data_IF_784884269477
#
_entry.id   IF_784884269477
#
_cell.length_a   1.000
_cell.length_b   1.000
_cell.length_c   1.000
_cell.angle_alpha   90.00
_cell.angle_beta   90.00
_cell.angle_gamma   90.00
#
_symmetry.space_group_name_H-M   'P 1'
#
loop_
_entity.id
_entity.type
_entity.pdbx_description
1 polymer ?
#
# COMPACT_ATOMS: atom_id res chain seq x y z
N UNK A 1 19.26 7.53 -9.91
CA UNK A 1 18.78 8.45 -10.46
C UNK A 1 17.21 8.89 -9.32
N UNK A 2 17.29 10.58 -9.25
CA UNK A 2 16.06 10.68 -8.19
C UNK A 2 14.77 9.97 -8.90
N UNK A 3 13.98 10.33 -7.85
CA UNK A 3 12.32 9.86 -7.98
C UNK A 3 11.34 10.57 -8.94
N UNK A 4 12.04 11.91 -9.06
CA UNK A 4 11.78 13.15 -9.71
C UNK A 4 12.40 13.11 -11.56
N UNK A 5 13.47 12.34 -11.62
CA UNK A 5 13.75 12.35 -13.09
C UNK A 5 13.10 10.96 -13.63
N UNK A 6 13.14 9.62 -12.72
CA UNK A 6 12.24 8.43 -13.51
C UNK A 6 10.63 9.13 -13.68
N UNK A 7 10.03 9.79 -12.75
CA UNK A 7 8.64 10.42 -12.94
C UNK A 7 9.23 10.99 -14.64
N UNK A 8 9.64 12.13 -14.72
CA UNK A 8 9.48 11.92 -16.57
C UNK A 8 9.79 11.67 -17.50
N UNK A 9 10.48 10.35 -16.96
CA UNK A 9 10.81 9.72 -17.82
C UNK A 9 9.38 8.62 -18.13
N UNK A 10 8.58 8.47 -17.21
CA UNK A 10 7.49 8.48 -17.43
C UNK A 10 6.35 9.50 -18.43
N UNK A 11 6.58 10.57 -18.35
CA UNK A 11 6.08 11.39 -19.03
C UNK A 11 6.39 11.25 -20.69
N UNK A 12 7.55 11.42 -20.62
CA UNK A 12 8.21 11.24 -21.36
C UNK A 12 7.78 10.00 -22.30
N UNK A 13 7.18 8.67 -21.89
CA UNK A 13 6.81 7.55 -22.32
C UNK A 13 8.36 7.15 -22.86
N UNK A 14 9.37 6.79 -22.49
CA UNK A 14 10.19 6.10 -22.51
C UNK A 14 10.34 5.15 -21.01
N UNK A 15 10.48 3.97 -22.23
CA UNK A 15 10.93 2.62 -21.95
C UNK A 15 12.34 2.72 -20.82
N UNK A 16 12.65 3.31 -20.61
CA UNK A 16 13.90 3.69 -19.55
C UNK A 16 13.11 3.91 -18.19
N UNK A 17 12.15 4.28 -17.97
CA UNK A 17 11.68 4.59 -16.80
C UNK A 17 11.49 3.12 -16.16
N UNK A 18 10.87 2.02 -16.85
CA UNK A 18 10.78 0.82 -16.37
C UNK A 18 11.82 0.23 -16.13
N UNK A 19 13.17 0.08 -16.64
CA UNK A 19 14.33 -0.16 -16.44
C UNK A 19 14.56 0.52 -15.06
N UNK A 20 14.47 1.68 -14.71
CA UNK A 20 15.05 2.62 -13.93
C UNK A 20 13.83 2.11 -12.28
N UNK A 21 12.99 1.87 -12.66
CA UNK A 21 11.99 1.92 -11.26
C UNK A 21 12.01 0.05 -11.44
N UNK A 22 12.99 -0.81 -12.30
CA UNK A 22 13.15 -2.13 -12.09
C UNK A 22 14.71 -1.70 -11.14
N UNK A 23 15.39 -1.36 -11.28
CA UNK A 23 16.84 -1.48 -10.96
C UNK A 23 16.59 -0.87 -9.35
N UNK A 24 15.83 0.12 -9.25
CA UNK A 24 15.93 0.93 -7.67
C UNK A 24 14.75 0.30 -6.96
N UNK A 25 13.74 -0.33 -7.43
CA UNK A 25 12.53 -0.51 -6.78
C UNK A 25 11.81 -1.97 -6.95
N UNK A 26 12.54 -2.69 -7.83
CA UNK A 26 12.16 -4.05 -7.80
C UNK A 26 12.56 -4.85 -6.13
N UNK A 27 12.99 -4.98 -5.94
CA UNK A 27 13.59 -5.82 -4.84
C UNK A 27 12.24 -5.18 -3.67
N UNK A 28 12.02 -3.58 -3.82
CA UNK A 28 10.96 -3.40 -2.63
C UNK A 28 9.46 -4.22 -3.16
N UNK A 29 9.40 -3.95 -4.29
CA UNK A 29 7.88 -4.65 -5.39
C UNK A 29 7.74 -5.88 -4.76
N UNK A 30 9.20 -6.95 -5.11
CA UNK A 30 8.79 -7.93 -4.95
C UNK A 30 8.93 -8.39 -3.14
N UNK A 31 9.19 -7.91 -2.57
CA UNK A 31 9.29 -8.06 -1.26
C UNK A 31 7.97 -7.94 -0.50
N UNK A 32 7.15 -6.92 -0.98
CA UNK A 32 5.65 -6.40 -0.93
C UNK A 32 4.95 -7.45 -1.49
N UNK A 33 5.04 -7.55 -2.53
CA UNK A 33 4.38 -9.34 -2.93
C UNK A 33 4.33 -10.02 -2.51
N UNK A 34 5.73 -10.79 -2.50
CA UNK A 34 5.94 -11.89 -1.72
C UNK A 34 5.55 -11.99 -0.31
N UNK A 35 5.62 -10.86 1.02
CA UNK A 35 4.64 -10.70 2.08
C UNK A 35 3.39 -11.37 1.86
N UNK A 36 2.82 -10.92 0.91
CA UNK A 36 0.86 -11.28 0.85
C UNK A 36 0.93 -12.79 0.07
N UNK A 37 1.55 -13.05 -1.26
CA UNK A 37 1.36 -14.30 -1.86
C UNK A 37 2.14 -15.64 -1.44
N UNK A 38 2.87 -15.86 -0.88
CA UNK A 38 3.94 -16.26 0.14
C UNK A 38 4.42 -17.65 -1.16
N UNK A 39 4.59 -17.00 -2.73
CA UNK A 39 4.83 -17.45 -3.65
C UNK A 39 5.76 -16.62 -4.33
N UNK A 40 7.06 -16.90 -4.24
CA UNK A 40 7.80 -16.87 -4.96
C UNK A 40 7.50 -16.23 -6.70
N UNK A 41 6.92 -17.31 -7.03
CA UNK A 41 6.60 -17.34 -8.52
C UNK A 41 5.45 -16.17 -9.20
N UNK A 42 4.46 -16.66 -8.08
CA UNK A 42 3.33 -15.43 -8.20
C UNK A 42 3.72 -13.57 -7.25
N UNK A 43 5.07 -14.09 -6.92
CA UNK A 43 5.66 -12.29 -6.51
C UNK A 43 6.42 -11.83 -7.66
N UNK A 44 6.93 -12.55 -8.68
CA UNK A 44 7.64 -12.24 -9.22
C UNK A 44 6.55 -11.96 -10.96
N UNK A 45 5.25 -12.34 -10.92
CA UNK A 45 4.30 -12.04 -12.10
C UNK A 45 3.39 -11.13 -11.19
N UNK A 46 3.66 -11.05 -10.05
CA UNK A 46 2.57 -9.58 -9.22
C UNK A 46 3.89 -7.84 -9.67
N UNK A 47 5.17 -8.75 -9.93
CA UNK A 47 5.97 -7.39 -9.92
C UNK A 47 5.90 -6.93 -11.18
N UNK A 48 5.32 -7.76 -12.58
CA UNK A 48 5.48 -7.37 -13.66
C UNK A 48 4.14 -6.61 -13.94
N UNK A 49 2.97 -7.05 -13.23
CA UNK A 49 1.89 -6.40 -13.57
C UNK A 49 2.19 -4.99 -12.55
N UNK A 50 2.79 -4.67 -11.55
CA UNK A 50 3.15 -3.41 -11.66
C UNK A 50 4.15 -2.71 -12.00
N UNK A 51 4.77 -3.28 -12.39
CA UNK A 51 4.98 -2.25 -13.93
C UNK A 51 4.13 -1.65 -14.70
N UNK A 52 3.60 -2.79 -15.39
CA UNK A 52 2.57 -2.64 -16.57
C UNK A 52 1.68 -1.12 -15.93
N UNK A 53 0.82 -1.59 -14.75
CA UNK A 53 -0.18 -0.31 -13.94
C UNK A 53 0.45 0.83 -13.66
N UNK A 54 2.27 0.60 -13.35
CA UNK A 54 2.59 1.82 -13.43
C UNK A 54 2.70 2.71 -14.76
N UNK A 55 3.32 1.95 -15.57
CA UNK A 55 2.95 2.76 -17.18
C UNK A 55 1.78 2.97 -17.45
N UNK A 56 0.58 2.46 -16.97
CA UNK A 56 -0.39 2.97 -17.67
C UNK A 56 -0.94 4.24 -16.15
N UNK A 57 -0.67 4.28 -15.28
CA UNK A 57 -1.12 5.17 -14.19
C UNK A 57 -0.35 6.70 -14.22
N UNK A 58 1.21 6.67 -14.72
CA UNK A 58 2.06 7.63 -15.11
C UNK A 58 2.36 7.47 -16.42
N UNK A 59 1.82 9.29 -16.94
CA UNK A 59 0.76 9.94 -16.55
C UNK A 59 -0.71 9.50 -16.56
N UNK A 60 -1.99 10.12 -16.03
CA UNK A 60 -1.60 11.47 -16.09
C UNK A 60 -1.25 11.59 -14.60
N UNK A 61 -1.40 9.98 -12.97
CA UNK A 61 -0.83 10.50 -11.89
C UNK A 61 0.38 11.27 -11.88
N UNK A 62 0.65 12.47 -11.12
CA UNK A 62 2.69 12.43 -11.00
C UNK A 62 2.48 12.49 -9.82
N UNK A 63 3.01 10.83 -9.09
CA UNK A 63 3.21 10.77 -7.46
C UNK A 63 4.15 11.62 -6.98
N UNK A 64 4.07 12.36 -5.51
CA UNK A 64 5.11 13.20 -5.01
C UNK A 64 6.20 12.02 -4.35
N UNK A 65 5.54 10.99 -3.93
CA UNK A 65 6.49 9.55 -3.31
C UNK A 65 6.79 8.64 -4.27
N UNK A 66 7.39 7.88 -5.14
CA UNK A 66 6.91 7.10 -6.13
C UNK A 66 7.33 5.72 -5.05
N UNK A 67 8.44 5.76 -4.64
CA UNK A 67 8.69 4.46 -3.85
C UNK A 67 7.31 4.20 -3.08
N UNK A 68 5.79 4.80 -2.29
CA UNK A 68 5.24 4.79 -1.97
C UNK A 68 4.47 4.42 -2.54
N UNK A 69 3.87 5.02 -4.15
CA UNK A 69 3.23 4.68 -4.89
C UNK A 69 3.03 3.50 -5.59
N UNK A 70 4.30 2.89 -5.80
CA UNK A 70 5.04 1.81 -6.29
C UNK A 70 4.02 0.67 -5.55
N UNK A 71 4.63 0.71 -4.28
CA UNK A 71 3.69 0.01 -3.00
C UNK A 71 2.22 -0.61 -2.65
N UNK A 72 1.80 0.73 -2.71
CA UNK A 72 0.29 0.96 -3.28
C UNK A 72 -0.18 0.20 -4.11
N UNK A 73 0.50 0.46 -5.49
CA UNK A 73 0.20 -0.26 -6.57
C UNK A 73 0.63 -2.12 -6.42
N UNK A 74 2.09 -2.33 -5.88
CA UNK A 74 2.08 -4.10 -5.15
C UNK A 74 1.29 -4.24 -4.44
N UNK A 75 0.59 -4.02 -3.51
CA UNK A 75 -0.03 -4.24 -2.46
C UNK A 75 -1.28 -4.85 -2.88
N UNK A 76 -1.88 -3.91 -3.43
CA UNK A 76 -3.22 -4.13 -4.27
C UNK A 76 -3.06 -5.19 -5.21
N UNK A 77 -2.05 -5.06 -5.96
CA UNK A 77 -2.03 -6.45 -7.04
C UNK A 77 -1.77 -7.58 -6.70
N UNK A 78 -0.99 -7.84 -5.71
CA UNK A 78 -0.76 -8.86 -4.85
C UNK A 78 -2.12 -9.19 -3.80
N UNK A 79 -2.86 -8.60 -3.24
CA UNK A 79 -4.21 -8.48 -2.97
C UNK A 79 -5.07 -9.42 -3.89
N UNK A 80 -5.20 -8.58 -4.79
CA UNK A 80 -6.18 -9.21 -5.91
C UNK A 80 -5.59 -10.57 -6.20
N UNK A 81 -4.81 -10.81 -6.46
CA UNK A 81 -4.10 -12.20 -7.08
C UNK A 81 -4.13 -13.29 -5.80
N UNK A 82 -3.98 -12.80 -4.99
CA UNK A 82 -4.48 -13.65 -3.51
C UNK A 82 -5.52 -13.75 -3.59
N UNK A 83 -6.84 -13.12 -3.79
CA UNK A 83 -7.98 -13.38 -3.32
C UNK A 83 -8.60 -14.15 -4.59
N UNK A 84 -7.85 -14.31 -6.17
CA UNK A 84 -8.33 -14.89 -7.20
C UNK A 84 -7.72 -16.07 -6.96
N UNK A 85 -6.78 -16.71 -6.25
CA UNK A 85 -5.98 -17.84 -6.04
C UNK A 85 -6.53 -18.43 -4.74
N UNK A 86 -7.83 -17.61 -4.47
CA UNK A 86 -7.77 -18.49 -3.21
C UNK A 86 -9.61 -18.72 -3.34
N UNK A 87 -10.52 -17.58 -4.29
CA UNK A 87 -11.62 -17.56 -4.35
C UNK A 87 -12.19 -19.03 -5.58
N UNK A 88 -11.16 -20.14 -5.59
CA UNK A 88 -11.58 -21.10 -6.50
C UNK A 88 -11.61 -22.48 -5.17
N UNK A 89 -11.29 -21.86 -3.80
CA UNK A 89 -10.85 -22.69 -2.56
C UNK A 89 -12.08 -22.34 -1.51
N UNK A 90 -12.83 -21.22 -1.62
CA UNK A 90 -13.58 -20.94 -0.70
C UNK A 90 -14.89 -19.66 -1.40
N UNK A 91 -16.14 -20.29 -0.99
CA UNK A 91 -16.66 -19.64 -1.02
C UNK A 91 -16.77 -18.43 0.06
N UNK A 92 -16.76 -16.52 0.03
CA UNK A 92 -16.91 -15.70 0.98
C UNK A 92 -15.51 -14.69 1.40
N UNK A 93 -15.83 -14.14 1.08
CA UNK A 93 -14.82 -12.53 1.43
C UNK A 93 -14.47 -12.41 3.09
N UNK A 94 -13.85 -13.14 3.54
CA UNK A 94 -12.51 -12.70 4.49
C UNK A 94 -11.20 -12.60 4.91
N UNK A 95 -10.49 -11.86 4.23
CA UNK A 95 -9.16 -12.37 4.65
C UNK A 95 -8.92 -11.76 6.29
N UNK A 96 -8.76 -12.55 7.34
CA UNK A 96 -8.32 -12.13 8.51
C UNK A 96 -7.48 -11.32 8.91
N UNK A 97 -7.91 -10.65 9.63
CA UNK A 97 -7.25 -9.21 10.44
C UNK A 97 -5.62 -9.69 10.51
N UNK A 98 -5.87 -10.95 11.24
CA UNK A 98 -4.26 -11.49 11.85
C UNK A 98 -4.01 -11.57 10.51
N UNK A 99 -3.79 -12.06 9.31
CA UNK A 99 -2.67 -12.61 8.54
C UNK A 99 -2.84 -11.05 7.50
N UNK A 100 -3.05 -9.65 8.13
CA UNK A 100 -2.27 -8.64 7.77
C UNK A 100 -1.64 -8.31 8.44
N UNK A 101 -1.28 -8.51 9.91
CA UNK A 101 -0.61 -8.01 10.84
C UNK A 101 0.87 -8.94 10.34
N UNK A 102 1.27 -9.82 9.72
CA UNK A 102 2.33 -10.75 9.29
C UNK A 102 2.61 -9.84 7.53
N UNK A 103 2.21 -9.58 6.85
CA UNK A 103 2.74 -8.75 6.09
C UNK A 103 3.68 -7.64 5.85
N UNK A 104 3.79 -7.23 7.50
CA UNK A 104 4.69 -5.85 7.72
C UNK A 104 6.10 -6.24 7.44
N UNK A 105 6.35 -7.50 7.62
CA UNK A 105 7.58 -7.84 7.93
C UNK A 105 8.48 -7.93 6.53
N UNK A 106 8.89 -7.17 5.90
CA UNK A 106 9.40 -6.76 4.58
C UNK A 106 10.77 -6.51 5.16
N UNK A 107 11.82 -7.17 4.36
CA UNK A 107 13.27 -7.12 4.33
C UNK A 107 14.30 -6.02 4.37
N UNK A 108 14.78 -5.11 5.56
CA UNK A 108 15.34 -4.11 5.98
C UNK A 108 16.49 -4.44 6.79
N UNK A 109 17.27 -3.88 6.96
CA UNK A 109 18.70 -3.56 7.71
C UNK A 109 18.02 -3.44 9.34
N UNK A 110 19.48 -4.32 10.12
CA UNK A 110 18.70 -4.66 11.95
C UNK A 110 18.35 -3.40 12.56
N UNK A 111 18.86 -1.95 11.80
CA UNK A 111 18.45 -0.76 12.79
C UNK A 111 17.17 -0.17 12.09
N UNK A 112 17.02 -0.20 10.51
CA UNK A 112 15.66 -0.15 10.62
C UNK A 112 14.89 -0.65 10.77
N UNK A 113 15.13 -2.44 11.06
CA UNK A 113 13.70 -2.89 11.81
C UNK A 113 13.41 -2.57 13.09
N UNK A 114 14.39 -1.92 13.72
CA UNK A 114 14.04 -1.44 15.28
C UNK A 114 12.94 -0.39 15.09
N UNK A 115 13.56 1.18 14.26
CA UNK A 115 12.39 2.38 13.82
C UNK A 115 11.02 1.79 13.22
N UNK A 116 10.93 0.92 12.43
CA UNK A 116 9.82 -0.13 11.98
C UNK A 116 9.35 -0.55 12.69
N UNK A 117 9.99 -1.44 13.54
CA UNK A 117 8.43 -2.00 14.91
C UNK A 117 8.47 -1.13 15.84
N UNK A 118 9.02 -0.57 15.85
CA UNK A 118 8.27 1.18 16.85
C UNK A 118 7.42 1.99 15.89
N UNK A 119 7.74 2.40 15.20
CA UNK A 119 6.55 2.43 14.33
C UNK A 119 5.16 2.35 13.80
N UNK A 120 5.56 0.31 13.84
CA UNK A 120 4.35 -0.32 13.66
C UNK A 120 3.79 -0.22 15.03
N UNK A 121 4.11 -0.31 15.87
CA UNK A 121 3.66 -0.60 17.49
C UNK A 121 2.44 0.91 17.56
N UNK A 122 3.50 1.96 17.40
CA UNK A 122 2.76 3.11 17.98
C UNK A 122 1.15 3.03 16.57
N UNK A 123 1.31 2.66 15.19
CA UNK A 123 0.58 2.85 14.08
C UNK A 123 -0.86 1.68 14.92
N UNK A 124 -0.60 1.09 14.97
CA UNK A 124 -1.42 -0.12 15.89
C UNK A 124 -2.04 0.38 16.87
N UNK A 125 -1.46 1.06 17.83
CA UNK A 125 -1.92 1.51 19.47
C UNK A 125 -2.92 2.76 18.95
N UNK A 126 -2.36 3.59 17.99
CA UNK A 126 -3.14 4.52 17.30
C UNK A 126 -4.62 4.17 16.78
N UNK A 127 -4.67 2.95 15.72
CA UNK A 127 -5.15 2.16 15.20
C UNK A 127 -6.86 1.78 16.01
N UNK A 128 -6.02 1.08 17.10
CA UNK A 128 -6.84 0.28 18.37
C UNK A 128 -7.80 1.73 19.17
N UNK A 129 -6.79 2.84 19.03
CA UNK A 129 -8.01 4.37 19.70
C UNK A 129 -8.98 4.44 19.22
N UNK A 130 -9.11 3.93 17.32
CA UNK A 130 -10.07 4.82 16.68
C UNK A 130 -11.62 3.67 16.96
N UNK A 131 -12.34 4.55 16.40
CA UNK A 131 -13.81 3.42 16.17
C UNK A 131 -13.84 2.81 15.20
N UNK A 132 -14.93 1.03 15.59
CA UNK A 132 -14.51 0.44 14.52
C UNK A 132 -14.60 0.87 12.90
N UNK A 133 -15.94 1.71 12.13
CA UNK A 133 -15.71 2.33 11.20
C UNK A 133 -14.39 3.20 10.26
N UNK A 134 -13.86 3.96 11.55
CA UNK A 134 -12.53 4.81 10.90
C UNK A 134 -11.49 3.47 11.26
N UNK A 135 -11.60 3.02 11.73
CA UNK A 135 -9.88 1.56 11.77
C UNK A 135 -10.58 0.85 10.34
N UNK A 136 -11.96 0.52 10.06
CA UNK A 136 -12.05 -0.31 8.72
C UNK A 136 -11.97 0.42 7.57
N UNK A 137 -12.77 2.23 7.33
CA UNK A 137 -12.16 3.06 6.68
C UNK A 137 -10.61 3.21 6.01
N UNK A 138 -9.83 3.39 7.29
CA UNK A 138 -8.55 3.63 7.31
C UNK A 138 -7.56 2.28 6.59
N UNK A 139 -7.91 1.08 7.22
CA UNK A 139 -7.33 0.38 6.36
C UNK A 139 -7.99 -0.16 5.01
N UNK A 140 -8.92 -0.29 4.70
CA UNK A 140 -9.35 -0.56 3.31
C UNK A 140 -8.80 0.74 2.81
N UNK A 141 -8.61 1.80 2.65
CA UNK A 141 -7.65 2.83 2.13
C UNK A 141 -6.64 2.88 1.91
N UNK A 142 -5.98 2.55 3.09
CA UNK A 142 -4.32 2.47 2.75
C UNK A 142 -3.32 1.30 3.02
N UNK A 143 -4.33 0.14 3.76
CA UNK A 143 -4.07 -1.25 3.51
C UNK A 143 -4.47 -1.98 2.09
N UNK A 144 -5.47 -1.89 2.30
CA UNK A 144 -6.08 -2.74 0.93
C UNK A 144 -6.32 -1.82 -0.43
N UNK A 145 -5.67 -0.43 -0.27
CA UNK A 145 -5.80 0.22 -1.67
C UNK A 145 -7.13 0.38 -2.25
N UNK A 146 -8.35 -0.03 -1.37
CA UNK A 146 -9.66 0.39 -2.44
C UNK A 146 -9.77 1.83 -1.71
N UNK A 147 -10.71 2.11 -3.70
CA UNK A 147 -11.11 3.51 -3.60
C UNK A 147 -12.13 4.14 -3.00
N UNK A 148 -12.28 5.39 -3.13
CA UNK A 148 -13.10 6.03 -1.70
C UNK A 148 -14.53 5.44 -2.03
N UNK A 149 -14.93 5.18 -3.66
CA UNK A 149 -16.50 4.83 -4.14
C UNK A 149 -16.42 3.39 -3.91
N UNK A 150 -15.46 2.83 -3.89
CA UNK A 150 -15.42 1.13 -3.46
C UNK A 150 -15.72 0.97 -1.65
N UNK A 151 -14.92 1.94 -0.89
CA UNK A 151 -15.27 1.66 0.40
C UNK A 151 -16.54 2.32 0.94
N UNK A 152 -17.32 3.04 0.11
CA UNK A 152 -18.24 3.85 0.21
C UNK A 152 -19.81 3.03 0.44
N UNK A 153 -19.88 2.29 -1.18
CA UNK A 153 -20.35 1.18 -1.63
C UNK A 153 -20.32 0.01 -0.88
N UNK A 154 -19.13 -0.53 -0.42
CA UNK A 154 -19.00 -1.72 1.08
C UNK A 154 -19.64 -1.47 2.23
N UNK A 155 -19.71 -0.12 2.52
CA UNK A 155 -19.95 0.03 3.93
C UNK A 155 -21.26 0.93 3.90
N UNK A 156 -22.15 0.95 2.78
CA UNK A 156 -23.92 1.86 2.69
C UNK A 156 -22.94 3.16 3.08
N UNK A 157 -22.43 3.86 2.58
CA UNK A 157 -22.40 5.43 3.20
C UNK A 157 -21.92 6.10 1.80
N UNK A 158 -21.50 7.32 1.83
CA UNK A 158 -21.34 8.29 1.36
C UNK A 158 -19.94 8.63 0.91
N UNK A 159 -19.84 8.70 -0.08
CA UNK A 159 -17.83 9.44 -0.38
C UNK A 159 -17.30 10.49 0.43
N UNK A 160 -18.55 11.74 0.39
CA UNK A 160 -18.01 12.78 1.60
C UNK A 160 -17.78 12.60 2.59
N UNK A 161 -18.61 11.28 3.43
CA UNK A 161 -18.02 10.88 4.56
C UNK A 161 -16.91 10.00 4.69
N UNK A 162 -16.81 9.18 3.75
CA UNK A 162 -15.53 8.35 3.75
C UNK A 162 -14.28 9.28 3.74
N UNK A 163 -14.03 10.51 2.26
CA UNK A 163 -12.96 11.56 2.71
C UNK A 163 -13.30 12.27 3.88
N UNK A 164 -14.20 12.60 4.55
CA UNK A 164 -14.20 13.42 5.79
C UNK A 164 -13.65 12.61 6.64
N UNK A 165 -13.56 11.50 6.80
CA UNK A 165 -12.74 10.77 7.91
C UNK A 165 -11.61 10.12 7.72
N UNK A 166 -11.25 9.92 6.49
CA UNK A 166 -9.76 9.92 6.48
C UNK A 166 -9.32 10.97 6.51
N UNK A 167 -9.78 12.28 6.14
CA UNK A 167 -9.38 13.71 6.52
C UNK A 167 -8.86 13.75 7.90
N UNK A 168 -9.80 13.28 8.51
CA UNK A 168 -9.98 13.69 10.04
C UNK A 168 -9.11 12.44 11.07
N UNK A 169 -8.63 11.54 10.28
CA UNK A 169 -8.07 10.52 10.79
C UNK A 169 -6.47 10.69 10.59
N UNK A 170 -6.02 11.19 9.44
CA UNK A 170 -4.66 11.60 8.85
C UNK A 170 -4.11 13.06 9.95
N UNK A 171 -5.13 13.64 10.06
CA UNK A 171 -4.82 14.90 10.92
C UNK A 171 -4.57 14.40 12.63
N UNK A 172 -5.31 14.00 12.57
CA UNK A 172 -4.98 13.03 14.37
C UNK A 172 -4.30 12.01 14.01
N UNK A 173 -3.57 11.41 13.44
CA UNK A 173 -2.63 10.62 12.96
C UNK A 173 -1.00 11.53 12.82
N UNK A 174 -1.17 12.56 12.53
CA UNK A 174 -0.24 13.18 12.15
C UNK A 174 0.42 13.76 13.41
N UNK A 175 -0.47 14.21 13.93
CA UNK A 175 -0.51 15.14 15.16
C UNK A 175 0.13 14.44 16.72
N UNK A 176 -0.66 12.96 16.42
CA UNK A 176 -0.48 11.46 17.31
C UNK A 176 1.37 11.29 17.10
N UNK A 177 1.94 11.06 15.54
CA UNK A 177 3.16 10.85 15.53
C UNK A 177 4.22 12.04 15.81
N UNK A 178 3.61 13.01 15.65
CA UNK A 178 4.72 14.59 15.73
C UNK A 178 4.81 14.40 17.72
N UNK A 179 3.56 14.17 18.23
CA UNK A 179 4.14 14.21 19.96
C UNK A 179 4.69 12.69 20.07
N UNK A 180 5.06 12.29 19.51
CA UNK A 180 6.42 10.65 19.83
C UNK A 180 7.07 11.31 18.82
N UNK A 181 7.89 12.61 18.49
CA UNK A 181 9.03 12.13 18.01
C UNK A 181 9.48 12.20 16.85
N UNK A 182 8.19 12.05 15.95
CA UNK A 182 8.37 11.93 13.93
C UNK A 182 7.88 13.18 13.57
N UNK A 183 8.89 13.00 12.74
CA UNK A 183 8.25 14.38 11.61
C UNK A 183 7.57 13.92 10.53
N UNK A 184 6.59 14.56 10.26
CA UNK A 184 5.53 14.07 8.88
C UNK A 184 5.03 15.56 8.63
#
# INVERSE_FOLDING_TARGET
>A
MCDEDIIALFFERSERALAEVRAQYGRLIQSVSFSILHSAQDAEECENDVYLRAWESIPPTKPEHLSAYLCVIARRTAINRYKYNHAAKRGEDALPLEELSECIRGSMSAEDRLSEKELSALLNGFLEEQDVNTRVIFMRRFWLGESISQISARLNTSDSMVKSRISRTLKKLRGFLESHGYSV
#
